data_IF_310710188989
#
_entry.id   IF_310710188989
#
_cell.length_a   1.000
_cell.length_b   1.000
_cell.length_c   1.000
_cell.angle_alpha   90.00
_cell.angle_beta   90.00
_cell.angle_gamma   90.00
#
_symmetry.space_group_name_H-M   'P 1'
#
loop_
_entity.id
_entity.type
_entity.pdbx_description
1 polymer ?
#
# COMPACT_ATOMS: atom_id res chain seq x y z
N UNK A 1 -18.95 -5.00 -20.12
CA UNK A 1 -19.37 -4.40 -19.36
C UNK A 1 -17.97 -4.75 -18.39
N UNK A 2 -17.49 -4.14 -17.82
CA UNK A 2 -16.56 -5.06 -17.03
C UNK A 2 -16.94 -4.28 -15.77
N UNK A 3 -17.33 -5.22 -14.30
CA UNK A 3 -17.97 -5.19 -13.52
C UNK A 3 -16.55 -4.89 -12.37
N UNK A 4 -16.59 -4.23 -11.63
CA UNK A 4 -15.75 -4.33 -10.37
C UNK A 4 -16.27 -4.59 -9.20
N UNK A 5 -15.28 -5.63 -8.86
CA UNK A 5 -16.26 -5.97 -7.40
C UNK A 5 -15.76 -4.80 -6.06
N UNK A 6 -16.31 -4.68 -5.32
CA UNK A 6 -16.42 -3.86 -4.00
C UNK A 6 -16.14 -4.91 -3.22
N UNK A 7 -14.79 -5.02 -2.50
CA UNK A 7 -14.39 -6.22 -1.32
C UNK A 7 -13.72 -5.49 0.27
N UNK A 8 -14.41 -6.22 1.31
CA UNK A 8 -13.74 -6.00 2.38
C UNK A 8 -12.67 -7.14 2.71
N UNK A 9 -11.96 -6.12 3.02
CA UNK A 9 -10.63 -6.84 3.47
C UNK A 9 -10.21 -6.08 5.33
N UNK A 10 -9.32 -7.20 5.49
CA UNK A 10 -8.90 -7.14 7.39
C UNK A 10 -7.52 -7.45 7.09
N UNK A 11 -6.80 -6.85 7.24
CA UNK A 11 -5.47 -6.97 8.18
C UNK A 11 -5.03 -8.16 9.50
N UNK A 12 -4.05 -8.97 9.41
CA UNK A 12 -3.18 -9.26 8.15
C UNK A 12 -4.04 -10.37 7.12
N UNK A 13 -3.20 -9.73 5.70
CA UNK A 13 -4.00 -10.20 4.73
C UNK A 13 -3.09 -11.60 4.56
N UNK A 14 -4.15 -12.65 3.86
CA UNK A 14 -3.75 -13.86 3.21
C UNK A 14 -4.08 -13.52 1.76
N UNK A 15 -3.14 -14.65 1.09
CA UNK A 15 -2.62 -15.06 -0.24
C UNK A 15 -4.32 -15.66 -0.46
N UNK A 16 -5.10 -16.01 0.43
CA UNK A 16 -5.98 -16.63 -0.19
C UNK A 16 -7.34 -15.50 -0.33
N UNK A 17 -7.03 -14.65 0.73
CA UNK A 17 -8.09 -13.60 0.62
C UNK A 17 -7.55 -12.83 -0.54
N UNK A 18 -6.38 -12.61 -1.26
CA UNK A 18 -6.63 -11.73 -2.05
C UNK A 18 -6.58 -12.16 -3.54
N UNK A 19 -6.32 -13.41 -3.14
CA UNK A 19 -6.15 -14.36 -4.83
C UNK A 19 -7.48 -13.98 -6.03
N UNK A 20 -8.78 -13.33 -5.27
CA UNK A 20 -10.32 -13.24 -6.08
C UNK A 20 -9.72 -11.44 -6.59
N UNK A 21 -9.23 -11.20 -6.09
CA UNK A 21 -9.00 -9.56 -6.84
C UNK A 21 -8.53 -9.24 -7.85
N UNK A 22 -9.11 -8.68 -8.60
CA UNK A 22 -8.30 -8.09 -10.21
C UNK A 22 -8.62 -6.21 -9.91
N UNK A 23 -7.20 -6.14 -11.10
CA UNK A 23 -7.23 -4.61 -11.43
C UNK A 23 -8.30 -3.99 -11.50
N UNK A 24 -9.00 -3.50 -10.94
CA UNK A 24 -10.05 -2.21 -10.96
C UNK A 24 -11.26 -2.63 -9.77
N UNK A 25 -10.76 -3.31 -9.29
CA UNK A 25 -11.47 -3.89 -8.12
C UNK A 25 -11.45 -2.67 -6.84
N UNK A 26 -12.48 -2.43 -6.14
CA UNK A 26 -12.53 -1.67 -5.04
C UNK A 26 -12.21 -2.46 -3.82
N UNK A 27 -11.40 -1.85 -2.70
CA UNK A 27 -11.28 -2.31 -1.69
C UNK A 27 -11.73 -1.40 -0.62
N UNK A 28 -12.16 -1.72 0.60
CA UNK A 28 -12.46 -1.18 1.59
C UNK A 28 -11.57 -1.99 2.95
N UNK A 29 -10.52 -1.56 3.03
CA UNK A 29 -9.74 -1.80 4.06
C UNK A 29 -9.36 -1.74 5.73
N UNK A 30 -9.55 -2.46 6.50
CA UNK A 30 -9.60 -2.38 7.90
C UNK A 30 -8.75 -3.01 8.77
N UNK A 31 -8.22 -2.52 9.78
CA UNK A 31 -7.23 -3.14 10.61
C UNK A 31 -5.98 -2.22 10.13
N UNK A 32 -4.34 -3.17 10.68
CA UNK A 32 -3.31 -2.37 10.56
C UNK A 32 -2.66 -1.76 9.84
N UNK A 33 -2.49 -0.65 9.02
CA UNK A 33 -1.80 -0.45 8.13
C UNK A 33 -0.19 0.19 8.73
N UNK A 34 1.14 -0.08 8.31
CA UNK A 34 2.58 0.27 8.61
C UNK A 34 2.48 1.41 7.47
N UNK A 35 3.35 2.41 7.96
CA UNK A 35 3.64 4.18 6.86
C UNK A 35 5.13 3.52 6.55
N UNK A 36 5.58 3.54 5.20
CA UNK A 36 6.62 3.50 4.97
C UNK A 36 6.96 4.36 3.64
N UNK A 37 8.09 5.19 3.94
CA UNK A 37 8.69 5.77 2.70
C UNK A 37 10.15 5.47 2.50
N UNK A 38 10.99 6.55 1.40
CA UNK A 38 12.15 6.15 0.81
C UNK A 38 13.40 5.77 1.98
N UNK A 39 13.17 6.54 3.23
CA UNK A 39 13.96 6.36 4.12
C UNK A 39 13.95 5.34 5.27
N UNK A 40 12.62 5.21 5.32
CA UNK A 40 12.10 3.81 6.26
C UNK A 40 12.65 2.72 5.21
N UNK A 41 12.08 2.89 3.90
CA UNK A 41 12.11 1.51 2.74
C UNK A 41 14.45 0.57 3.14
N UNK A 42 14.73 2.26 2.78
CA UNK A 42 16.16 1.93 2.92
C UNK A 42 16.58 1.54 4.49
N UNK A 43 16.20 1.99 5.45
CA UNK A 43 16.62 1.35 6.96
C UNK A 43 16.04 -0.13 7.24
N UNK A 44 14.86 -0.26 6.73
CA UNK A 44 14.32 -1.56 6.52
C UNK A 44 15.50 -2.46 5.69
N UNK A 45 15.46 -2.26 4.62
CA UNK A 45 16.45 -2.95 3.94
C UNK A 45 18.33 -3.25 4.70
N UNK A 46 18.67 -1.98 5.02
CA UNK A 46 19.82 -2.34 6.09
C UNK A 46 19.98 -3.15 7.19
N UNK A 47 18.34 -3.13 7.99
CA UNK A 47 18.36 -3.93 8.66
C UNK A 47 18.61 -5.62 8.78
N UNK A 48 17.83 -5.92 7.62
CA UNK A 48 17.62 -6.84 7.00
C UNK A 48 19.10 -7.24 6.48
N UNK A 49 19.86 -6.79 6.20
CA UNK A 49 21.54 -7.09 5.32
C UNK A 49 22.47 -6.96 6.79
N UNK A 50 21.63 -6.61 7.80
CA UNK A 50 22.55 -6.75 9.43
C UNK A 50 22.19 -8.37 9.82
N UNK A 51 20.95 -8.50 9.41
CA UNK A 51 20.32 -9.69 10.15
C UNK A 51 19.36 -9.51 11.00
N UNK A 52 18.94 -7.95 11.59
CA UNK A 52 17.92 -7.53 12.51
C UNK A 52 17.07 -7.33 12.04
N UNK A 53 15.69 -7.76 13.38
CA UNK A 53 14.57 -7.75 13.03
C UNK A 53 13.59 -6.30 12.19
N UNK A 54 13.10 -6.63 11.16
CA UNK A 54 12.19 -4.80 11.26
C UNK A 54 11.22 -4.62 11.97
N UNK A 55 10.78 -3.89 12.33
CA UNK A 55 10.07 -3.15 13.53
C UNK A 55 8.62 -3.56 13.52
N UNK A 56 7.85 -4.58 12.51
CA UNK A 56 6.60 -4.95 12.63
C UNK A 56 7.22 -6.41 11.91
N UNK A 57 5.88 -7.38 12.23
CA UNK A 57 5.82 -8.34 11.26
C UNK A 57 5.38 -8.09 10.21
N UNK A 58 6.06 -8.62 9.12
CA UNK A 58 6.16 -8.07 7.84
C UNK A 58 5.06 -9.24 7.29
N UNK A 59 4.24 -10.37 7.50
CA UNK A 59 3.63 -11.25 6.99
C UNK A 59 2.36 -10.95 7.09
N UNK A 60 1.42 -11.17 6.03
CA UNK A 60 -0.11 -10.37 6.02
C UNK A 60 0.60 -8.45 6.12
N UNK A 61 1.50 -8.30 6.32
CA UNK A 61 1.64 -6.85 6.36
C UNK A 61 0.82 -5.71 4.90
N UNK A 62 0.31 -4.67 5.40
CA UNK A 62 0.19 -3.68 4.34
C UNK A 62 1.02 -2.84 4.29
N UNK A 63 1.82 -1.81 3.65
CA UNK A 63 2.49 -0.79 3.75
C UNK A 63 2.14 0.09 2.73
N UNK A 64 1.61 1.55 3.79
CA UNK A 64 0.82 2.67 3.06
C UNK A 64 2.57 3.86 2.97
N UNK A 65 2.65 3.90 1.53
CA UNK A 65 3.70 4.60 1.09
C UNK A 65 3.45 6.42 1.62
N UNK A 66 3.26 6.59 2.78
CA UNK A 66 2.71 8.30 3.08
C UNK A 66 3.54 8.71 4.00
N UNK A 67 3.79 10.00 3.73
CA UNK A 67 4.19 10.90 5.04
C UNK A 67 3.63 11.66 5.47
N UNK A 68 2.48 11.77 6.21
CA UNK A 68 1.64 12.67 6.75
C UNK A 68 2.13 13.58 7.33
N UNK A 69 0.77 14.47 7.29
CA UNK A 69 1.54 16.46 7.88
C UNK A 69 0.86 16.27 9.42
N UNK A 70 1.51 16.94 10.17
CA UNK A 70 1.43 16.84 11.49
C UNK A 70 -0.28 17.05 11.55
N UNK A 71 -0.71 16.43 12.59
CA UNK A 71 -2.18 16.00 13.28
C UNK A 71 -3.27 17.26 13.59
N UNK A 72 -3.48 17.87 13.54
CA UNK A 72 -4.69 18.94 14.27
C UNK A 72 -5.15 18.20 15.55
N UNK A 73 -5.85 18.88 16.24
CA UNK A 73 -6.00 19.13 17.37
C UNK A 73 -7.86 18.04 17.03
N UNK A 74 -7.46 17.20 18.08
CA UNK A 74 -8.83 15.86 18.00
C UNK A 74 -8.50 14.96 16.28
N UNK A 75 -7.59 15.09 15.65
CA UNK A 75 -7.44 13.83 14.25
C UNK A 75 -5.85 13.34 15.10
N UNK A 76 -6.64 11.75 14.70
CA UNK A 76 -5.39 10.61 14.59
C UNK A 76 -3.81 11.25 13.67
N UNK A 77 -4.74 11.89 12.75
CA UNK A 77 -3.59 11.80 11.62
C UNK A 77 -3.19 12.96 10.98
N UNK A 78 -2.46 13.67 10.33
CA UNK A 78 -2.72 14.88 9.32
C UNK A 78 -3.41 14.67 7.58
N UNK A 79 -2.81 15.36 7.13
CA UNK A 79 -3.40 15.05 5.65
C UNK A 79 -2.58 13.92 5.42
N UNK A 80 -3.22 12.54 4.94
CA UNK A 80 -2.32 11.32 4.22
C UNK A 80 -2.29 10.75 3.11
N UNK A 81 -1.91 11.84 2.27
CA UNK A 81 -2.09 11.92 0.72
C UNK A 81 -0.97 10.61 0.13
N UNK A 82 -0.58 9.64 -0.23
CA UNK A 82 0.19 8.87 -0.73
C UNK A 82 1.47 9.32 -1.69
N UNK A 83 2.89 9.03 -1.51
CA UNK A 83 3.62 9.41 -2.11
C UNK A 83 3.46 8.39 -3.67
N UNK A 84 4.17 8.83 -4.63
CA UNK A 84 4.48 7.81 -5.90
C UNK A 84 5.68 6.91 -5.33
N UNK A 85 4.70 5.89 -5.64
CA UNK A 85 5.63 4.09 -5.62
C UNK A 85 6.88 4.08 -6.17
N UNK A 86 7.01 4.27 -7.20
CA UNK A 86 8.20 3.60 -8.18
C UNK A 86 9.65 4.40 -7.39
N UNK A 87 9.93 5.07 -6.29
CA UNK A 87 10.81 5.33 -5.47
C UNK A 87 11.24 4.26 -4.60
N UNK A 88 10.09 3.27 -4.12
CA UNK A 88 10.56 2.11 -3.27
C UNK A 88 10.59 0.74 -4.05
N UNK A 89 10.51 0.79 -5.42
CA UNK A 89 10.67 -0.46 -6.18
C UNK A 89 12.33 -1.35 -6.18
N UNK A 90 13.40 -0.86 -5.92
CA UNK A 90 14.31 -1.09 -5.62
C UNK A 90 14.35 -1.83 -4.14
N UNK A 91 13.58 -1.69 -3.29
CA UNK A 91 13.25 -1.92 -2.04
C UNK A 91 12.33 -3.59 -1.84
N UNK A 92 11.08 -3.09 -2.56
CA UNK A 92 10.04 -3.79 -2.52
C UNK A 92 10.07 -5.72 -3.06
N UNK A 93 10.71 -5.70 -3.81
CA UNK A 93 10.44 -6.93 -4.31
C UNK A 93 10.58 -8.22 -3.32
N UNK A 94 12.32 -7.88 -2.15
CA UNK A 94 12.68 -8.46 -1.23
C UNK A 94 11.76 -8.03 0.20
N UNK A 95 10.91 -7.21 0.28
CA UNK A 95 10.01 -7.01 1.28
C UNK A 95 9.13 -7.87 1.01
N UNK A 96 8.23 -7.93 -0.70
CA UNK A 96 7.33 -9.18 -0.96
C UNK A 96 7.72 -10.52 -0.35
N UNK A 97 8.81 -10.92 -0.93
CA UNK A 97 9.52 -12.17 -0.47
C UNK A 97 9.68 -12.62 1.01
N UNK A 98 9.72 -12.05 1.82
CA UNK A 98 9.42 -11.72 3.09
C UNK A 98 7.88 -11.45 4.10
N UNK A 99 6.70 -11.71 2.90
CA UNK A 99 5.76 -12.31 3.16
C UNK A 99 4.62 -10.60 3.20
N UNK A 100 5.47 -9.31 2.09
CA UNK A 100 4.53 -8.36 2.51
C UNK A 100 3.21 -8.50 1.39
N UNK A 101 1.58 -8.55 1.76
CA UNK A 101 1.11 -8.85 1.14
C UNK A 101 0.14 -7.57 0.13
N UNK A 102 0.74 -6.36 1.14
CA UNK A 102 -0.19 -5.59 0.38
C UNK A 102 0.96 -4.09 0.82
N UNK A 103 0.81 -3.25 -0.94
CA UNK A 103 1.14 -2.01 -1.11
C UNK A 103 0.28 -0.97 -1.41
N UNK A 104 0.33 0.36 -0.55
CA UNK A 104 -0.51 1.32 -0.84
C UNK A 104 -0.16 2.51 -1.16
N UNK A 105 -0.01 3.06 -2.16
CA UNK A 105 0.58 4.09 -2.82
C UNK A 105 -0.41 4.72 -4.18
N UNK A 106 0.75 5.45 -5.22
CA UNK A 106 -0.17 5.61 -6.72
C UNK A 106 1.28 5.72 -7.33
N UNK A 107 0.87 5.38 -8.48
CA UNK A 107 1.92 5.55 -9.64
C UNK A 107 1.88 3.91 -10.46
N UNK A 108 3.14 4.44 -11.45
CA UNK A 108 3.20 3.12 -12.04
C UNK A 108 4.81 2.19 -10.84
N UNK A 109 4.83 0.79 -11.12
CA UNK A 109 5.75 0.19 -10.53
C UNK A 109 6.59 -0.52 -11.61
N UNK A 110 7.82 -0.81 -11.50
CA UNK A 110 8.76 -1.43 -12.15
C UNK A 110 8.02 -3.02 -12.50
N UNK A 111 8.93 -3.47 -13.85
CA UNK A 111 8.66 -4.97 -14.07
C UNK A 111 9.44 -6.01 -13.13
N UNK A 112 9.76 -5.89 -12.04
CA UNK A 112 10.68 -6.21 -11.06
C UNK A 112 9.18 -6.33 -9.81
N UNK A 113 8.75 -5.18 -9.70
CA UNK A 113 7.88 -5.78 -8.69
C UNK A 113 6.73 -6.11 -8.75
N UNK A 114 6.20 -6.39 -10.31
CA UNK A 114 5.50 -6.50 -10.48
C UNK A 114 5.26 -8.14 -10.78
N UNK A 115 6.73 -8.75 -11.77
CA UNK A 115 6.74 -10.09 -10.79
C UNK A 115 6.97 -10.80 -9.74
N UNK A 116 7.22 -9.95 -8.63
CA UNK A 116 7.36 -10.13 -7.10
C UNK A 116 5.98 -10.23 -6.59
N UNK A 117 4.78 -9.47 -7.03
CA UNK A 117 3.46 -9.34 -6.76
C UNK A 117 2.80 -10.54 -7.13
N UNK A 118 3.13 -10.60 -8.21
CA UNK A 118 2.45 -12.22 -8.68
C UNK A 118 2.94 -13.57 -8.15
N UNK A 119 4.77 -13.23 -7.92
CA UNK A 119 5.21 -14.75 -7.42
C UNK A 119 4.58 -14.43 -6.02
N UNK A 120 4.15 -13.98 -5.33
CA UNK A 120 3.93 -13.60 -4.04
C UNK A 120 2.66 -13.76 -3.45
N UNK A 121 1.97 -13.64 -4.27
CA UNK A 121 0.10 -13.66 -4.41
C UNK A 121 -0.13 -12.39 -3.56
N UNK A 122 0.56 -11.01 -3.64
CA UNK A 122 0.37 -9.66 -3.24
C UNK A 122 -0.63 -8.56 -4.20
N UNK A 123 -0.87 -7.47 -3.65
CA UNK A 123 -1.59 -7.06 -4.44
C UNK A 123 -1.00 -5.44 -4.28
N UNK A 124 -1.07 -4.42 -5.12
CA UNK A 124 -0.66 -3.33 -4.98
C UNK A 124 -2.12 -2.12 -5.21
N UNK A 125 -2.37 -1.19 -4.32
CA UNK A 125 -3.49 -0.26 -4.02
C UNK A 125 -3.21 0.86 -3.93
N UNK A 126 -4.33 1.75 -4.87
CA UNK A 126 -4.01 3.11 -5.19
C UNK A 126 -5.23 3.82 -3.71
N UNK A 127 -4.17 4.75 -3.35
CA UNK A 127 -5.12 5.74 -2.50
C UNK A 127 -5.16 6.82 -3.45
N UNK A 128 -5.88 7.81 -3.43
CA UNK A 128 -6.30 8.72 -4.46
C UNK A 128 -5.17 9.78 -4.03
N UNK A 129 -4.57 10.27 -5.55
CA UNK A 129 -3.66 11.13 -5.15
C UNK A 129 -4.57 12.69 -5.39
N UNK A 130 -4.13 13.63 -3.97
CA UNK A 130 -5.01 14.60 -3.42
C UNK A 130 -6.46 14.58 -2.60
N UNK A 131 -6.71 13.56 -2.60
CA UNK A 131 -7.29 13.08 -1.41
C UNK A 131 -7.14 12.70 -0.02
N UNK A 132 -5.75 13.53 0.38
CA UNK A 132 -5.13 13.30 1.45
C UNK A 132 -6.08 13.30 3.00
N UNK A 133 -7.24 14.43 2.95
CA UNK A 133 -8.06 14.88 4.30
C UNK A 133 -8.93 13.69 3.75
N UNK A 134 -9.52 13.25 2.72
CA UNK A 134 -10.30 11.85 2.96
C UNK A 134 -9.62 10.79 3.27
N UNK A 135 -8.43 10.14 2.76
CA UNK A 135 -7.37 8.93 3.51
C UNK A 135 -7.41 9.28 4.99
N UNK A 136 -6.98 10.02 5.56
CA UNK A 136 -6.69 10.27 6.95
C UNK A 136 -8.01 10.25 8.13
N UNK A 137 -9.47 10.56 7.25
CA UNK A 137 -10.49 10.41 8.18
C UNK A 137 -10.72 8.55 8.35
N UNK A 138 -10.21 7.85 7.46
CA UNK A 138 -9.99 6.25 7.52
C UNK A 138 -9.44 5.94 8.54
N UNK A 139 -8.66 7.02 9.15
CA UNK A 139 -7.04 6.46 10.09
C UNK A 139 -8.02 7.10 11.55
N UNK A 140 -8.23 6.07 12.56
CA UNK A 140 -8.50 5.93 14.25
C UNK A 140 -7.80 6.64 15.07
N UNK A 141 -6.10 5.45 14.88
CA UNK A 141 -5.17 6.05 15.36
C UNK A 141 -4.15 6.17 14.29
N UNK A 142 -3.08 6.42 15.11
CA UNK A 142 -1.97 7.13 14.66
C UNK A 142 -0.47 6.62 15.81
N UNK A 143 0.39 5.65 15.75
CA UNK A 143 1.36 5.48 16.62
C UNK A 143 2.40 5.26 15.81
N UNK A 144 3.74 6.41 16.56
CA UNK A 144 5.06 6.08 15.53
C UNK A 144 5.94 4.58 16.45
N UNK A 145 6.05 3.96 15.43
CA UNK A 145 6.90 2.83 16.75
C UNK A 145 8.32 2.54 16.08
N UNK A 146 8.82 2.81 14.81
CA UNK A 146 9.91 3.23 15.12
C UNK A 146 10.92 4.27 13.82
N UNK A 147 11.89 4.56 13.89
CA UNK A 147 13.20 5.53 13.46
C UNK A 147 12.24 7.12 13.49
N UNK A 148 11.55 7.59 14.62
CA UNK A 148 11.09 9.11 15.07
C UNK A 148 12.13 10.48 14.81
N UNK A 149 13.39 10.05 14.15
CA UNK A 149 14.48 10.85 13.53
C UNK A 149 13.81 11.11 12.24
N UNK A 150 13.14 10.25 11.73
CA UNK A 150 13.07 10.29 9.97
C UNK A 150 11.85 11.60 9.86
N UNK A 151 11.05 11.95 10.71
CA UNK A 151 9.99 12.72 10.90
C UNK A 151 8.76 12.27 10.28
N UNK A 152 8.41 13.04 9.40
CA UNK A 152 6.62 12.19 8.30
C UNK A 152 7.09 11.00 7.46
N UNK A 153 8.55 10.51 7.25
CA UNK A 153 8.90 9.30 7.52
C UNK A 153 9.40 8.32 8.12
N UNK A 154 8.71 8.51 9.31
CA UNK A 154 9.00 7.36 11.03
C UNK A 154 7.83 6.50 10.08
N UNK A 155 8.45 5.21 10.77
CA UNK A 155 7.31 4.46 10.31
C UNK A 155 6.22 4.19 11.47
N UNK A 156 4.96 4.04 10.72
CA UNK A 156 4.11 4.67 11.76
C UNK A 156 3.11 3.53 12.36
N UNK A 157 2.41 3.20 12.81
CA UNK A 157 1.04 2.19 12.86
C UNK A 157 0.03 2.95 12.73
N UNK A 158 -0.72 2.46 12.11
CA UNK A 158 -1.93 3.02 11.81
C UNK A 158 -3.16 2.07 12.26
N UNK A 159 -4.07 2.36 12.93
CA UNK A 159 -5.99 1.56 12.74
C UNK A 159 -6.48 2.26 11.91
N UNK A 160 -7.09 1.61 11.01
CA UNK A 160 -8.29 1.98 9.69
C UNK A 160 -9.03 1.34 10.06
N UNK A 161 -10.37 2.13 9.43
CA UNK A 161 -11.74 1.93 8.86
C UNK A 161 -12.18 2.27 7.61
N UNK A 162 -12.59 0.93 6.77
CA UNK A 162 -13.10 1.53 5.58
C UNK A 162 -12.14 2.32 4.52
N UNK A 163 -11.01 2.21 4.65
CA UNK A 163 -10.10 3.08 4.09
C UNK A 163 -10.39 2.67 2.66
N UNK A 164 -10.96 3.27 1.61
CA UNK A 164 -11.33 2.98 0.29
C UNK A 164 -9.91 3.09 -0.66
N UNK A 165 -9.54 1.76 -1.26
CA UNK A 165 -8.66 1.82 -2.20
C UNK A 165 -8.86 1.34 -3.39
N UNK A 166 -8.16 1.11 -4.68
CA UNK A 166 -8.65 0.62 -5.80
C UNK A 166 -7.32 -0.41 -6.36
N UNK A 167 -7.39 -1.70 -6.66
CA UNK A 167 -6.44 -2.38 -7.31
C UNK A 167 -5.81 -2.19 -8.20
N UNK A 168 -4.36 -2.16 -8.29
CA UNK A 168 -3.51 -1.13 -9.69
C UNK A 168 -3.08 -2.38 -10.16
N UNK A 169 -2.40 -3.35 -9.20
CA UNK A 169 -1.96 -4.75 -10.03
C UNK A 169 -2.44 -5.77 -8.81
N UNK A 170 -2.80 -6.94 -9.32
CA UNK A 170 -3.43 -8.20 -8.75
C UNK A 170 -2.58 -9.21 -9.15
N UNK A 171 -2.44 -10.25 -8.03
CA UNK A 171 -1.67 -11.07 -8.13
C UNK A 171 -1.82 -12.52 -9.32
N UNK A 172 -2.58 -11.92 -10.51
CA UNK A 172 -2.67 -12.27 -12.08
C UNK A 172 -1.74 -11.49 -12.79
N UNK A 173 -1.45 -11.00 -12.75
CA UNK A 173 -0.56 -9.44 -13.77
C UNK A 173 -1.28 -8.81 -14.14
N UNK A 174 -2.34 -8.71 -13.38
CA UNK A 174 -3.32 -7.85 -13.83
C UNK A 174 -2.83 -6.30 -13.98
N UNK A 175 -2.71 -4.89 -14.89
CA UNK A 175 -2.35 -3.86 -14.62
C UNK A 175 -2.86 -3.01 -14.96
N UNK A 176 -3.77 -2.25 -13.92
CA UNK A 176 -5.00 -0.98 -14.18
C UNK A 176 -4.37 0.31 -15.16
N UNK A 177 -2.79 0.61 -15.08
CA UNK A 177 -2.63 1.33 -15.98
C UNK A 177 -2.23 0.60 -17.62
N UNK A 178 -1.96 -0.13 -17.66
CA UNK A 178 -1.99 -0.52 -18.75
C UNK A 178 -3.92 -0.85 -19.37
N UNK A 179 -4.67 -1.79 -18.65
CA UNK A 179 -5.79 -2.16 -19.10
C UNK A 179 -6.91 -1.34 -19.16
N UNK A 180 -6.70 0.29 -17.89
CA UNK A 180 -7.78 1.16 -18.07
C UNK A 180 -8.08 1.81 -19.18
N UNK A 181 -6.87 2.87 -19.65
CA UNK A 181 -6.42 3.57 -20.55
C UNK A 181 -6.94 2.88 -22.10
N UNK A 182 -6.40 1.08 -21.85
CA UNK A 182 -7.13 0.62 -23.29
C UNK A 182 -9.06 0.36 -23.24
N UNK A 183 -9.26 0.29 -21.79
CA UNK A 183 -10.89 -0.24 -21.88
C UNK A 183 -11.34 1.37 -22.11
N UNK A 184 -10.92 2.47 -21.99
CA UNK A 184 -11.72 3.80 -22.14
C UNK A 184 -11.66 4.35 -23.69
N UNK A 185 -10.53 3.65 -24.32
CA UNK A 185 -10.33 3.88 -25.90
C UNK A 185 -11.16 3.12 -26.85
N UNK A 186 -11.59 1.92 -26.06
CA UNK A 186 -12.55 0.65 -26.46
C UNK A 186 -13.73 1.72 -26.35
N UNK A 187 -14.30 2.43 -25.40
CA UNK A 187 -15.61 2.78 -25.10
C UNK A 187 -16.07 3.46 -26.16
N UNK A 188 -15.00 4.76 -26.83
CA UNK A 188 -15.59 5.67 -27.58
C UNK A 188 -15.46 5.51 -29.26
N UNK A 189 -15.30 3.82 -29.56
CA UNK A 189 -15.51 3.62 -31.04
C UNK A 189 -16.83 2.82 -30.17
#
# INVERSE_FOLDING_TARGET
MIFYMQVRLTTPLTRQELAPLHAGDTVLLTGTVYTARDAAHARMNEALDRGEPLPFDIKGAAIYYVGPTPERPGCAIGAAGPTTSGRMDKFTPRLLDLGLACMIGKGKRDEAVKAAVVRNGAVYLAAIGGAGALMAGSVKSCEIIAWPDLGCEAVRRLEVVDMPLTVLLDAHGGDLYQSGPQAYLQSLT
#
